data_IF_545024960283
#
_entry.id   IF_545024960283
#
_cell.length_a   1.000
_cell.length_b   1.000
_cell.length_c   1.000
_cell.angle_alpha   90.00
_cell.angle_beta   90.00
_cell.angle_gamma   90.00
#
_symmetry.space_group_name_H-M   'P 1'
#
loop_
_entity.id
_entity.type
_entity.pdbx_description
1 polymer ?
#
# COMPACT_ATOMS: atom_id res chain seq x y z
N UNK A 1 -8.86 7.16 10.60
CA UNK A 1 -7.51 6.06 10.27
C UNK A 1 -6.44 6.80 10.35
N UNK A 2 -5.23 6.54 11.13
CA UNK A 2 -4.00 7.46 10.40
C UNK A 2 -3.33 6.59 9.53
N UNK A 3 -3.39 6.52 8.09
CA UNK A 3 -2.90 6.12 7.19
C UNK A 3 -1.09 6.47 7.07
N UNK A 4 -0.39 5.37 7.42
CA UNK A 4 1.00 6.07 7.29
C UNK A 4 1.65 5.92 6.00
N UNK A 5 2.02 6.82 5.28
CA UNK A 5 2.37 7.62 4.13
C UNK A 5 3.51 9.03 3.72
N UNK A 6 4.41 8.88 3.21
CA UNK A 6 4.99 10.11 2.64
C UNK A 6 3.96 10.90 2.61
N UNK A 7 4.42 12.78 2.74
CA UNK A 7 3.16 13.17 3.24
C UNK A 7 2.54 14.10 1.86
N UNK A 8 3.66 14.47 0.53
CA UNK A 8 2.68 14.68 -0.44
C UNK A 8 1.90 14.03 -0.69
N UNK A 9 1.73 12.70 -0.79
CA UNK A 9 0.90 11.51 -1.45
C UNK A 9 -0.50 11.76 0.12
N UNK A 10 -0.19 12.10 1.22
CA UNK A 10 -1.10 11.86 2.28
C UNK A 10 -1.93 13.00 2.10
N UNK A 11 -1.52 14.35 1.27
CA UNK A 11 -1.98 15.23 1.33
C UNK A 11 -3.21 15.17 -0.12
N UNK A 12 -2.64 14.31 -1.00
CA UNK A 12 -3.09 14.31 -2.30
C UNK A 12 -4.48 12.93 -1.79
N UNK A 13 -3.96 11.62 -1.30
CA UNK A 13 -4.58 10.71 -0.93
C UNK A 13 -5.82 11.07 0.08
N UNK A 14 -5.84 11.93 1.23
CA UNK A 14 -6.51 12.30 2.33
C UNK A 14 -8.28 12.11 1.75
N UNK A 15 -8.87 12.43 0.72
CA UNK A 15 -9.85 12.21 0.19
C UNK A 15 -10.09 10.89 0.55
N UNK A 16 -9.46 10.06 -0.14
CA UNK A 16 -9.86 8.72 -0.52
C UNK A 16 -9.82 8.03 0.62
N UNK A 17 -8.73 8.14 2.24
CA UNK A 17 -8.75 7.87 3.36
C UNK A 17 -9.62 7.71 3.88
N UNK A 18 -10.66 8.85 4.05
CA UNK A 18 -11.59 9.37 4.62
C UNK A 18 -13.33 8.70 3.87
N UNK A 19 -12.40 8.08 2.49
CA UNK A 19 -14.12 7.52 2.08
C UNK A 19 -14.35 6.32 2.77
N UNK A 20 -15.36 6.19 2.79
CA UNK A 20 -15.99 4.79 3.79
C UNK A 20 -15.81 3.26 3.01
N UNK A 21 -15.35 3.28 1.74
CA UNK A 21 -15.02 2.24 1.21
C UNK A 21 -13.68 1.70 1.97
N UNK A 22 -12.83 3.09 1.93
CA UNK A 22 -11.21 2.45 2.75
C UNK A 22 -11.52 2.19 4.00
N UNK A 23 -12.16 2.32 4.34
CA UNK A 23 -12.22 1.78 6.35
C UNK A 23 -13.16 0.66 5.87
N UNK A 24 -13.90 0.21 5.49
CA UNK A 24 -14.41 -1.26 4.98
C UNK A 24 -12.99 -1.95 4.32
N UNK A 25 -12.55 -1.63 3.31
CA UNK A 25 -11.01 -2.43 2.87
C UNK A 25 -10.02 -2.39 3.66
N UNK A 26 -9.88 -1.93 4.62
CA UNK A 26 -8.98 -2.01 5.83
C UNK A 26 -9.28 -2.98 7.21
N UNK A 27 -10.74 -3.03 7.44
CA UNK A 27 -11.58 -4.07 8.32
C UNK A 27 -11.81 -5.43 8.06
N UNK A 28 -11.86 -5.79 6.36
CA UNK A 28 -11.39 -6.41 5.34
C UNK A 28 -9.89 -7.23 5.50
N UNK A 29 -8.73 -6.44 5.02
CA UNK A 29 -7.79 -7.08 5.07
C UNK A 29 -7.48 -7.60 7.21
N UNK A 30 -7.68 -6.77 7.56
CA UNK A 30 -7.46 -7.10 9.26
C UNK A 30 -7.89 -8.44 9.62
N UNK A 31 -9.43 -8.41 8.94
CA UNK A 31 -10.06 -9.55 9.24
C UNK A 31 -9.50 -10.84 8.64
N UNK A 32 -9.18 -10.75 7.14
CA UNK A 32 -7.96 -11.58 6.58
C UNK A 32 -6.84 -12.21 7.11
N UNK A 33 -6.17 -11.27 7.89
CA UNK A 33 -4.67 -11.41 8.66
C UNK A 33 -5.51 -12.17 9.84
N UNK A 34 -6.16 -11.92 10.01
CA UNK A 34 -6.64 -12.16 11.71
C UNK A 34 -7.34 -13.60 11.57
N UNK A 35 -7.75 -13.81 10.39
CA UNK A 35 -8.07 -15.50 9.71
C UNK A 35 -6.89 -16.44 9.43
N UNK A 36 -5.62 -16.02 10.13
CA UNK A 36 -4.56 -16.66 9.67
C UNK A 36 -3.96 -16.97 8.25
N UNK A 37 -4.57 -16.11 7.52
CA UNK A 37 -3.96 -15.91 5.80
C UNK A 37 -2.64 -14.80 5.91
N UNK A 38 -1.60 -15.96 5.23
CA UNK A 38 -0.49 -15.10 4.72
C UNK A 38 -0.92 -13.53 4.12
N UNK A 39 -0.52 -12.39 4.06
CA UNK A 39 -0.86 -11.47 3.39
C UNK A 39 0.59 -10.94 2.54
N UNK A 40 0.64 -10.29 1.39
CA UNK A 40 2.10 -9.88 1.01
C UNK A 40 1.66 -8.85 0.49
N UNK A 41 2.58 -7.28 0.70
CA UNK A 41 3.65 -7.58 1.18
C UNK A 41 3.66 -7.44 3.07
N UNK A 42 4.21 -7.39 3.84
CA UNK A 42 4.42 -7.14 5.06
C UNK A 42 3.59 -5.22 5.12
N UNK A 43 3.17 -5.45 6.25
CA UNK A 43 2.26 -3.74 6.40
C UNK A 43 2.66 -3.41 6.08
N UNK A 44 4.23 -2.59 6.92
CA UNK A 44 4.78 -1.40 6.96
C UNK A 44 5.37 -1.36 4.91
N UNK A 45 5.12 -2.66 4.31
CA UNK A 45 5.90 -2.14 2.77
C UNK A 45 4.50 -1.80 1.84
N UNK A 46 3.48 -1.46 1.87
CA UNK A 46 2.44 -1.64 1.27
C UNK A 46 2.72 -0.29 0.82
N UNK A 47 2.72 0.84 1.43
CA UNK A 47 3.01 2.29 0.74
C UNK A 47 4.28 2.19 0.67
N UNK A 48 5.09 1.58 0.52
CA UNK A 48 6.55 1.83 -0.02
C UNK A 48 6.56 2.98 -1.27
N UNK A 49 6.22 2.55 -2.62
CA UNK A 49 6.33 3.35 -3.60
C UNK A 49 6.36 4.03 -3.14
N UNK A 50 5.01 4.94 -2.77
CA UNK A 50 4.79 6.38 -2.48
C UNK A 50 5.98 6.82 -1.23
N UNK A 51 6.90 6.11 -0.47
CA UNK A 51 7.76 6.56 0.45
C UNK A 51 8.62 6.90 -0.24
N UNK A 52 9.06 6.26 -1.13
CA UNK A 52 10.72 6.61 -1.74
C UNK A 52 10.03 7.23 -2.60
N UNK A 53 9.66 7.94 -2.99
CA UNK A 53 8.96 8.73 -4.30
C UNK A 53 7.80 10.05 -4.06
N UNK A 54 8.20 10.99 -3.35
CA UNK A 54 7.19 12.07 -3.38
C UNK A 54 6.33 12.56 -4.29
N UNK A 55 5.47 12.71 -4.27
CA UNK A 55 4.43 13.48 -5.38
C UNK A 55 5.27 14.26 -6.79
N UNK A 56 6.33 15.05 -6.31
CA UNK A 56 6.81 16.17 -6.84
C UNK A 56 7.78 15.51 -7.38
N UNK A 57 8.34 14.45 -7.05
CA UNK A 57 9.21 13.70 -7.49
C UNK A 57 9.36 12.48 -8.56
N UNK A 58 8.07 12.35 -8.88
CA UNK A 58 7.22 11.55 -9.54
C UNK A 58 7.75 11.74 -11.11
N UNK A 59 8.36 11.41 -12.42
CA UNK A 59 8.68 11.12 -13.43
C UNK A 59 8.11 10.26 -14.24
N UNK A 60 7.93 9.22 -13.49
CA UNK A 60 7.42 7.92 -14.58
C UNK A 60 6.57 7.17 -13.97
N UNK A 61 5.84 6.19 -14.17
CA UNK A 61 4.78 5.62 -13.40
C UNK A 61 5.00 4.27 -14.35
N UNK A 62 5.57 3.21 -12.85
CA UNK A 62 5.27 2.06 -13.95
C UNK A 62 4.22 1.03 -13.00
N UNK A 63 2.91 0.92 -13.86
CA UNK A 63 1.38 -0.17 -13.30
C UNK A 63 2.07 -1.29 -13.35
N UNK A 64 2.29 -2.42 -12.30
CA UNK A 64 2.28 -3.57 -12.16
C UNK A 64 0.44 -4.04 -11.81
N UNK A 65 0.37 -5.69 -12.15
CA UNK A 65 -0.74 -5.83 -11.63
C UNK A 65 -1.18 -6.21 -10.21
N UNK A 66 -0.39 -6.89 -9.06
CA UNK A 66 -0.69 -6.93 -8.03
C UNK A 66 0.96 -7.61 -7.44
N UNK A 67 1.10 -7.70 -5.97
CA UNK A 67 2.03 -8.01 -5.56
C UNK A 67 2.31 -9.71 -5.66
N UNK A 68 3.97 -9.85 -5.96
CA UNK A 68 4.40 -11.28 -5.91
C UNK A 68 3.72 -12.02 -4.51
N UNK A 69 3.54 -13.58 -4.79
CA UNK A 69 2.78 -14.01 -3.49
C UNK A 69 3.98 -14.80 -3.04
N UNK A 70 4.59 -14.75 -3.62
CA UNK A 70 5.84 -15.92 -2.68
C UNK A 70 6.43 -15.36 -1.33
N UNK A 71 7.17 -16.03 -0.52
CA UNK A 71 7.89 -15.10 0.67
C UNK A 71 8.94 -14.87 -0.16
N UNK A 72 9.43 -13.78 0.72
CA UNK A 72 10.32 -12.49 0.17
C UNK A 72 10.43 -12.06 -0.95
N UNK A 73 9.09 -12.11 -1.38
CA UNK A 73 9.23 -11.42 -2.59
C UNK A 73 8.96 -9.94 -3.09
N UNK A 74 7.21 -10.11 -2.18
CA UNK A 74 6.97 -8.50 -2.57
C UNK A 74 7.01 -7.73 -1.36
N UNK A 75 8.24 -6.40 -1.90
CA UNK A 75 8.62 -5.79 -0.94
C UNK A 75 8.06 -4.10 -1.09
N UNK A 76 6.91 -3.79 -1.89
CA UNK A 76 5.97 -2.74 -2.22
C UNK A 76 6.19 -1.79 -3.31
N UNK A 77 6.56 -2.41 -4.15
CA UNK A 77 7.42 -1.84 -5.41
C UNK A 77 6.89 -2.82 -6.72
N UNK A 78 6.30 -2.70 -7.69
CA UNK A 78 6.18 -3.29 -8.62
C UNK A 78 7.32 -4.03 -9.42
N UNK A 79 7.20 -5.61 -10.30
CA UNK A 79 8.08 -5.98 -10.47
C UNK A 79 9.53 -6.45 -9.55
N UNK A 80 9.70 -5.66 -8.35
CA UNK A 80 10.79 -5.74 -7.52
C UNK A 80 11.13 -6.97 -6.53
N UNK A 81 11.81 -7.50 -6.47
CA UNK A 81 11.69 -8.47 -5.35
C UNK A 81 12.91 -8.13 -4.63
#
# INVERSE_FOLDING_TARGET
MDVKIEQSWRKALQGEFDKPYFAALVRYLHGEKAQGKVIFPPGPEIFRAFDLTPVGQVKVVILGQDPYHGFGQAMGLSFSV
#
